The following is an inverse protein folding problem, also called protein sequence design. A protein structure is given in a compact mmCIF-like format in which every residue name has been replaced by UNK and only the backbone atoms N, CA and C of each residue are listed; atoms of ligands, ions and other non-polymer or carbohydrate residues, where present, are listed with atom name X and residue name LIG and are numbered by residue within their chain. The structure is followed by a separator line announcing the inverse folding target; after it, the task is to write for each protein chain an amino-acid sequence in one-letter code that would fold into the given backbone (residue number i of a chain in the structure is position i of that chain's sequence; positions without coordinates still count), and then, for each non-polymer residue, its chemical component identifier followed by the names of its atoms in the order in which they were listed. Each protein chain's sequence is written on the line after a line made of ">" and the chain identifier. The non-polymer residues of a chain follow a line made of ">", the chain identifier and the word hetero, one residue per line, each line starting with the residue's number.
data_IF_691651091042
#
_entry.id   IF_691651091042
#
_cell.length_a   1.000
_cell.length_b   1.000
_cell.length_c   1.000
_cell.angle_alpha   90.00
_cell.angle_beta   90.00
_cell.angle_gamma   90.00
#
_symmetry.space_group_name_H-M   'P 1'
#
loop_
_entity.id
_entity.type
_entity.pdbx_description
1 polymer ?
#
# COMPACT_ATOMS: atom_id res chain seq x y z
N UNK A 1 12.06 -1.52 -22.37
CA UNK A 1 10.61 -0.64 -21.92
C UNK A 1 9.98 -1.51 -21.38
N UNK A 2 9.11 -0.89 -20.27
CA UNK A 2 7.79 -1.89 -19.75
C UNK A 2 6.75 -1.77 -20.41
N UNK A 3 6.00 -3.12 -20.77
CA UNK A 3 4.79 -2.78 -21.36
C UNK A 3 3.59 -2.89 -20.43
N UNK A 4 2.16 -2.43 -21.14
CA UNK A 4 1.40 -2.59 -20.11
C UNK A 4 0.79 -4.23 -20.16
N UNK A 5 0.86 -4.68 -20.25
CA UNK A 5 1.21 -6.15 -20.04
C UNK A 5 1.86 -6.81 -19.17
N UNK A 6 2.56 -6.14 -18.90
CA UNK A 6 3.76 -6.34 -17.91
C UNK A 6 3.43 -5.93 -16.44
N UNK A 7 2.90 -4.57 -16.79
CA UNK A 7 2.34 -3.85 -15.50
C UNK A 7 1.25 -4.68 -14.82
N UNK A 8 0.24 -5.13 -15.61
CA UNK A 8 -0.73 -6.02 -15.18
C UNK A 8 -0.52 -7.18 -14.41
N UNK A 9 0.25 -7.86 -14.28
CA UNK A 9 0.82 -9.07 -13.70
C UNK A 9 1.44 -8.93 -12.32
N UNK A 10 0.68 -8.26 -11.47
CA UNK A 10 1.14 -7.79 -10.04
C UNK A 10 1.31 -9.07 -9.00
N UNK A 11 2.49 -9.47 -8.19
CA UNK A 11 3.33 -10.14 -7.55
C UNK A 11 2.52 -10.69 -6.68
N UNK A 12 1.28 -10.17 -6.03
CA UNK A 12 0.69 -10.09 -4.82
C UNK A 12 -0.55 -10.21 -4.35
N UNK A 13 -1.29 -9.63 -5.46
CA UNK A 13 -2.93 -9.19 -5.22
C UNK A 13 -3.29 -9.54 -7.18
N UNK A 14 -4.47 -10.21 -6.95
CA UNK A 14 -5.23 -10.02 -7.92
C UNK A 14 -6.04 -8.95 -8.10
N UNK A 15 -6.58 -7.84 -9.08
CA UNK A 15 -6.92 -6.65 -8.74
C UNK A 15 -7.40 -5.81 -9.96
N UNK A 16 -8.24 -5.43 -10.34
CA UNK A 16 -8.86 -4.23 -11.53
C UNK A 16 -7.64 -3.51 -12.22
N UNK A 17 -7.62 -3.56 -13.32
CA UNK A 17 -6.69 -2.86 -14.19
C UNK A 17 -6.18 -1.72 -14.23
N UNK A 18 -7.10 -1.13 -13.64
CA UNK A 18 -6.62 0.19 -12.83
C UNK A 18 -5.93 0.65 -11.70
N UNK A 19 -6.36 -0.01 -10.65
CA UNK A 19 -5.83 -0.27 -9.45
C UNK A 19 -3.95 -0.89 -9.54
N UNK A 20 -3.85 -1.39 -10.35
CA UNK A 20 -2.25 -2.70 -10.92
C UNK A 20 -1.83 -1.92 -11.66
N UNK A 21 -2.40 -0.49 -12.44
CA UNK A 21 -1.37 0.08 -13.30
C UNK A 21 -0.92 0.92 -12.40
N UNK A 22 -1.87 2.06 -10.88
CA UNK A 22 -1.53 2.79 -10.03
C UNK A 22 -0.81 2.15 -9.06
N UNK A 23 -0.85 0.90 -8.66
CA UNK A 23 0.33 0.16 -7.95
C UNK A 23 2.17 0.13 -8.69
N UNK A 24 1.98 -0.26 -10.39
CA UNK A 24 3.14 -0.45 -10.67
C UNK A 24 4.10 0.85 -11.06
N UNK A 25 3.58 2.34 -11.20
CA UNK A 25 3.49 3.54 -11.01
C UNK A 25 3.87 4.12 -9.39
N UNK A 26 3.32 3.74 -8.49
CA UNK A 26 3.31 4.00 -6.72
C UNK A 26 2.35 5.17 -6.97
N UNK A 27 1.54 5.10 -7.81
CA UNK A 27 0.00 6.17 -7.64
C UNK A 27 -0.89 6.02 -6.93
N UNK A 28 -1.31 4.40 -6.52
CA UNK A 28 -2.00 3.61 -5.68
C UNK A 28 -1.59 4.44 -4.58
N UNK A 29 -0.30 3.89 -3.96
CA UNK A 29 0.19 4.46 -2.25
C UNK A 29 0.27 5.87 -2.78
N UNK A 30 0.78 7.08 -3.39
CA UNK A 30 0.33 8.32 -2.95
C UNK A 30 -1.56 8.48 -2.68
N UNK A 31 -2.50 7.95 -3.17
CA UNK A 31 -3.78 8.32 -3.08
C UNK A 31 -3.92 7.46 -1.89
N UNK A 32 -3.22 6.63 -1.14
CA UNK A 32 -3.39 5.77 0.05
C UNK A 32 -2.98 6.95 0.82
N UNK A 33 -1.59 7.66 0.96
CA UNK A 33 -1.65 8.57 1.77
C UNK A 33 -2.43 9.59 1.78
N UNK A 34 -2.75 10.18 0.59
CA UNK A 34 -4.36 11.24 0.57
C UNK A 34 -5.31 10.80 1.35
N UNK A 35 -5.65 9.34 1.28
CA UNK A 35 -6.80 9.29 1.98
C UNK A 35 -6.32 8.84 3.57
N UNK A 36 -5.35 8.18 4.05
CA UNK A 36 -5.12 8.31 5.64
C UNK A 36 -5.20 9.72 6.01
N UNK A 37 -4.63 10.65 5.26
CA UNK A 37 -4.92 12.01 6.05
C UNK A 37 -5.84 12.08 6.30
N UNK A 38 -7.09 12.30 5.22
CA UNK A 38 -8.23 12.85 5.36
C UNK A 38 -9.30 11.95 6.35
N UNK A 39 -8.89 10.42 6.48
CA UNK A 39 -9.48 9.28 7.50
C UNK A 39 -9.35 9.21 8.55
N UNK A 40 -7.86 9.67 8.77
CA UNK A 40 -7.22 9.59 10.14
C UNK A 40 -6.94 10.83 10.47
N UNK A 41 -7.23 12.11 9.89
CA UNK A 41 -6.42 13.42 10.50
C UNK A 41 -5.35 13.37 10.66
N UNK A 42 -4.13 12.06 10.22
CA UNK A 42 -2.59 12.32 10.38
C UNK A 42 -2.15 12.93 9.62
N UNK A 43 -1.10 13.83 10.13
CA UNK A 43 -0.08 14.87 9.43
C UNK A 43 1.01 14.05 9.22
N UNK A 44 1.62 13.24 9.97
CA UNK A 44 2.84 12.34 9.61
C UNK A 44 2.44 11.09 9.29
N UNK A 45 2.58 10.93 7.75
CA UNK A 45 2.36 9.98 7.54
C UNK A 45 3.51 9.40 6.29
N UNK A 46 4.39 8.33 6.59
CA UNK A 46 5.19 7.35 5.80
C UNK A 46 4.54 6.35 4.62
N UNK A 47 5.41 6.18 3.64
CA UNK A 47 5.33 4.86 2.90
C UNK A 47 6.36 4.10 3.12
N UNK A 48 6.22 2.61 3.63
CA UNK A 48 7.49 1.52 3.12
C UNK A 48 7.34 0.72 2.74
N UNK A 49 8.38 0.34 1.75
CA UNK A 49 8.58 -0.88 0.56
C UNK A 49 8.32 -2.00 1.32
N UNK A 50 7.01 -2.94 1.16
CA UNK A 50 7.12 -4.43 2.05
C UNK A 50 7.04 -5.20 0.87
N UNK A 51 7.45 -6.03 -0.06
CA UNK A 51 7.20 -6.73 -1.20
C UNK A 51 6.59 -7.53 -1.25
N UNK A 52 5.95 -8.18 -0.28
CA UNK A 52 5.69 -9.41 0.01
C UNK A 52 4.18 -9.38 0.48
N UNK A 53 3.44 -7.78 0.68
CA UNK A 53 2.47 -7.80 1.31
C UNK A 53 1.74 -8.14 1.97
N UNK A 54 2.37 -8.52 3.55
CA UNK A 54 2.16 -9.56 4.59
C UNK A 54 2.26 -8.39 5.62
N UNK A 55 2.92 -6.97 5.76
CA UNK A 55 2.27 -6.07 6.39
C UNK A 55 1.93 -5.20 5.70
N UNK A 56 0.35 -4.79 6.42
CA UNK A 56 -0.58 -3.83 5.63
C UNK A 56 -0.39 -2.40 6.25
N UNK A 57 -0.10 -2.46 7.66
CA UNK A 57 -0.23 -0.57 7.75
C UNK A 57 0.60 -1.21 9.27
N UNK A 58 1.27 -0.13 9.54
CA UNK A 58 2.03 0.17 10.89
C UNK A 58 1.35 1.47 11.43
N UNK A 59 1.15 1.07 12.51
CA UNK A 59 1.51 2.89 13.51
C UNK A 59 2.95 2.76 14.82
N UNK A 60 3.01 3.63 14.63
CA UNK A 60 4.06 4.43 15.52
C UNK A 60 3.24 5.28 16.57
N UNK A 61 3.29 4.83 17.84
CA UNK A 61 3.15 5.74 19.06
C UNK A 61 4.17 6.49 19.77
N UNK A 62 3.48 7.43 20.17
CA UNK A 62 4.46 9.25 21.09
C UNK A 62 5.60 8.19 22.09
N UNK A 63 5.30 7.24 22.18
CA UNK A 63 6.60 6.34 23.77
C UNK A 63 7.45 5.50 22.43
N UNK A 64 7.20 6.00 21.21
CA UNK A 64 8.11 5.01 20.92
C UNK A 64 8.06 3.55 20.41
N UNK A 65 6.51 3.10 20.45
CA UNK A 65 6.05 1.38 20.62
C UNK A 65 5.24 1.71 19.39
N UNK A 66 5.60 0.74 18.77
CA UNK A 66 4.99 0.54 17.55
C UNK A 66 4.08 -0.91 16.97
N UNK A 67 2.52 -0.68 16.42
CA UNK A 67 1.87 -1.98 16.15
C UNK A 67 1.92 -1.97 14.70
N UNK A 68 1.82 -3.42 14.25
CA UNK A 68 1.51 -3.65 12.59
C UNK A 68 0.39 -4.85 12.11
N UNK A 69 -0.30 -4.67 11.45
CA UNK A 69 -1.34 -6.06 10.98
C UNK A 69 -0.77 -6.79 9.83
N UNK A 70 -0.53 -7.62 10.65
CA UNK A 70 -0.35 -8.78 9.83
C UNK A 70 -1.58 -9.68 8.77
N UNK A 71 -1.42 -10.21 7.80
CA UNK A 71 -1.92 -10.83 6.91
C UNK A 71 -1.77 -11.09 6.06
N UNK A 72 -2.48 -12.38 5.12
CA UNK A 72 -1.92 -12.61 3.54
C UNK A 72 -2.17 -11.30 2.78
N UNK A 73 -1.67 -11.71 1.78
CA UNK A 73 -2.57 -10.41 0.79
C UNK A 73 -3.66 -11.15 0.06
N UNK A 74 -4.83 -11.04 1.11
CA UNK A 74 -6.24 -11.45 0.69
C UNK A 74 -7.21 -10.14 1.16
N UNK A 75 -8.57 -9.77 0.67
CA UNK A 75 -9.45 -9.06 0.61
C UNK A 75 -10.45 -9.33 1.93
N UNK A 76 -10.93 -10.36 1.89
CA UNK A 76 -11.63 -11.44 2.51
C UNK A 76 -11.49 -11.13 4.41
#
# INVERSE_FOLDING_TARGET
>A
HVSVKDALKHPNWNMGSKITIDSATMANKLFEIIEAYHLYNFKNIDALIEPKSLVHAMCEFKNGASTAYFSRADMK
#
